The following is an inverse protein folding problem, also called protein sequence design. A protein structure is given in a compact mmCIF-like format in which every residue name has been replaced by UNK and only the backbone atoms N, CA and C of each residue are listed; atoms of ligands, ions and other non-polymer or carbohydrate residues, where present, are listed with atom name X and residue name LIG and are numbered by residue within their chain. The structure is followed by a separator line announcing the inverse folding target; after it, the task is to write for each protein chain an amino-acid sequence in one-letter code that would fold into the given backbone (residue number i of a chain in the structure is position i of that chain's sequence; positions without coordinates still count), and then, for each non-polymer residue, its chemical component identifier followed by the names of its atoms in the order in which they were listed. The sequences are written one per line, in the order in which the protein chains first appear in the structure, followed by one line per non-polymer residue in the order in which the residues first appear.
data_IF_648508167395
#
_entry.id   IF_648508167395
#
_cell.length_a   1.000
_cell.length_b   1.000
_cell.length_c   1.000
_cell.angle_alpha   90.00
_cell.angle_beta   90.00
_cell.angle_gamma   90.00
#
_symmetry.space_group_name_H-M   'P 1'
#
loop_
_entity.id
_entity.type
_entity.pdbx_description
1 polymer ?
#
# COMPACT_ATOMS: atom_id res chain seq x y z
N UNK A 1 -24.32 -25.67 0.50
CA UNK A 1 -23.41 -24.89 -0.01
C UNK A 1 -22.77 -23.27 -0.06
N UNK A 2 -21.68 -23.39 0.81
CA UNK A 2 -21.58 -22.31 1.08
C UNK A 2 -20.51 -21.52 0.15
N UNK A 3 -20.94 -20.68 -1.02
CA UNK A 3 -20.21 -20.15 -1.68
C UNK A 3 -19.62 -19.11 -1.33
N UNK A 4 -18.55 -19.28 -0.62
CA UNK A 4 -17.19 -18.34 -0.53
C UNK A 4 -16.61 -17.68 -2.08
N UNK A 5 -17.05 -16.55 -1.81
CA UNK A 5 -16.71 -15.39 -3.15
C UNK A 5 -15.33 -15.25 -2.72
N UNK A 6 -14.31 -16.50 -3.68
CA UNK A 6 -13.03 -15.65 -3.35
C UNK A 6 -13.16 -14.80 -4.92
N UNK A 7 -13.46 -13.46 -4.52
CA UNK A 7 -13.24 -12.87 -5.84
C UNK A 7 -11.37 -12.55 -5.64
N UNK A 8 -11.27 -13.12 -6.57
CA UNK A 8 -9.54 -12.51 -7.28
C UNK A 8 -9.53 -11.97 -8.01
N UNK A 9 -10.03 -10.75 -8.26
CA UNK A 9 -10.52 -9.79 -8.58
C UNK A 9 -10.87 -9.90 -10.36
N UNK A 10 -11.86 -9.60 -10.39
CA UNK A 10 -11.86 -8.89 -12.16
C UNK A 10 -12.61 -7.72 -11.41
N UNK A 11 -12.06 -6.86 -12.83
CA UNK A 11 -12.10 -5.23 -12.41
C UNK A 11 -12.21 -4.32 -11.13
N UNK A 12 -10.85 -3.86 -10.97
CA UNK A 12 -10.44 -3.42 -10.05
C UNK A 12 -10.89 -1.75 -10.09
N UNK A 13 -11.46 -1.04 -11.22
CA UNK A 13 -11.81 -0.33 -11.95
C UNK A 13 -13.22 0.05 -11.25
N UNK A 14 -13.77 -0.81 -11.66
CA UNK A 14 -15.71 -1.57 -11.72
C UNK A 14 -15.79 -1.65 -10.07
N UNK A 15 -14.55 -2.27 -9.20
CA UNK A 15 -14.62 -2.08 -7.72
C UNK A 15 -14.19 -1.08 -7.18
N UNK A 16 -13.66 -0.33 -7.63
CA UNK A 16 -13.24 0.93 -7.28
C UNK A 16 -14.35 2.29 -7.47
N UNK A 17 -15.56 1.92 -8.64
CA UNK A 17 -16.11 3.14 -8.56
C UNK A 17 -17.84 2.58 -7.82
N UNK A 18 -17.88 0.74 -7.50
CA UNK A 18 -18.70 0.50 -6.83
C UNK A 18 -18.88 0.81 -4.84
N UNK A 19 -17.24 0.97 -4.76
CA UNK A 19 -16.49 1.19 -3.31
C UNK A 19 -16.88 3.04 -3.53
N UNK A 20 -16.87 3.32 -4.82
CA UNK A 20 -16.97 5.31 -4.55
C UNK A 20 -18.16 5.73 -4.67
N UNK A 21 -18.95 5.07 -4.97
CA UNK A 21 -20.27 5.57 -5.30
C UNK A 21 -20.79 6.97 -5.52
N UNK A 22 -20.58 7.49 -6.63
CA UNK A 22 -20.82 8.74 -6.99
C UNK A 22 -22.29 9.09 -7.09
N UNK A 23 -22.44 10.67 -6.57
CA UNK A 23 -23.90 10.57 -6.36
C UNK A 23 -25.19 10.30 -8.26
N UNK A 24 -24.28 11.18 -8.71
CA UNK A 24 -25.21 11.09 -10.03
C UNK A 24 -23.71 11.39 -11.12
N UNK A 25 -24.20 11.00 -12.56
CA UNK A 25 -23.46 10.75 -13.68
C UNK A 25 -22.95 12.08 -13.82
N UNK A 26 -22.55 13.10 -14.08
CA UNK A 26 -22.24 14.16 -14.20
C UNK A 26 -20.92 14.62 -13.01
N UNK A 27 -21.21 13.84 -11.75
CA UNK A 27 -20.40 14.04 -10.33
C UNK A 27 -19.25 12.87 -10.65
N UNK A 28 -20.12 11.75 -11.77
CA UNK A 28 -18.90 10.30 -12.29
C UNK A 28 -18.14 10.83 -13.12
N UNK A 29 -18.48 12.07 -14.41
CA UNK A 29 -18.06 12.35 -15.39
C UNK A 29 -16.51 13.07 -15.27
N UNK A 30 -16.87 13.96 -13.86
CA UNK A 30 -15.89 15.02 -13.10
C UNK A 30 -14.81 14.68 -12.29
N UNK A 31 -15.58 13.33 -11.47
CA UNK A 31 -14.45 12.49 -11.26
C UNK A 31 -13.30 11.61 -12.48
N UNK A 32 -14.01 11.15 -13.61
CA UNK A 32 -13.07 10.60 -13.79
C UNK A 32 -12.53 11.28 -14.78
N UNK A 33 -12.35 12.62 -14.82
CA UNK A 33 -11.49 13.77 -15.28
C UNK A 33 -10.41 14.06 -14.46
N UNK A 34 -11.04 14.19 -13.55
CA UNK A 34 -9.83 14.40 -11.58
C UNK A 34 -8.76 13.36 -11.88
N UNK A 35 -9.34 12.60 -11.59
CA UNK A 35 -8.79 10.90 -11.50
C UNK A 35 -7.56 10.39 -12.57
N UNK A 36 -7.88 11.07 -13.88
CA UNK A 36 -7.30 10.55 -15.00
C UNK A 36 -5.98 11.62 -15.24
N UNK A 37 -6.59 13.05 -14.11
CA UNK A 37 -5.55 14.02 -14.50
C UNK A 37 -4.50 13.34 -13.22
N UNK A 38 -5.27 12.75 -12.02
CA UNK A 38 -4.40 12.65 -10.90
C UNK A 38 -3.22 10.86 -11.53
N UNK A 39 -4.19 10.05 -12.34
CA UNK A 39 -3.31 8.84 -13.04
C UNK A 39 -2.12 9.22 -13.92
N UNK A 40 -2.64 10.37 -14.25
CA UNK A 40 -1.56 10.95 -15.41
C UNK A 40 -0.60 11.60 -14.58
N UNK A 41 -0.78 12.38 -13.57
CA UNK A 41 0.43 12.85 -12.54
C UNK A 41 1.22 11.79 -11.91
N UNK A 42 0.87 10.69 -11.08
CA UNK A 42 1.75 10.05 -10.67
C UNK A 42 2.04 8.52 -11.55
N UNK A 43 1.09 8.48 -12.82
CA UNK A 43 2.23 7.58 -13.55
C UNK A 43 3.14 7.79 -14.25
N UNK A 44 3.99 8.77 -14.04
CA UNK A 44 4.93 9.24 -14.64
C UNK A 44 6.63 8.43 -13.95
N UNK A 45 5.99 7.39 -14.00
CA UNK A 45 7.44 6.52 -13.43
C UNK A 45 9.06 6.05 -14.39
N UNK A 46 8.98 6.95 -15.36
CA UNK A 46 10.15 6.27 -16.14
C UNK A 46 10.28 7.15 -17.05
N UNK A 47 10.35 8.17 -17.29
CA UNK A 47 11.18 9.51 -18.20
C UNK A 47 12.48 9.72 -17.58
N UNK A 48 13.37 8.83 -17.87
CA UNK A 48 14.50 8.91 -18.11
C UNK A 48 15.00 9.98 -19.40
N UNK A 49 14.87 11.66 -19.20
CA UNK A 49 14.58 12.06 -19.96
C UNK A 49 14.63 13.78 -19.47
N UNK A 50 15.72 14.58 -19.56
CA UNK A 50 15.63 15.92 -18.96
C UNK A 50 14.44 16.51 -18.35
N UNK A 51 13.89 16.12 -17.42
CA UNK A 51 12.53 17.12 -16.85
C UNK A 51 12.89 18.74 -16.93
N UNK A 52 12.71 19.15 -17.41
CA UNK A 52 12.75 20.80 -17.65
C UNK A 52 12.37 20.94 -16.44
N UNK A 53 13.06 22.23 -15.60
CA UNK A 53 12.38 22.59 -14.78
C UNK A 53 11.24 23.34 -14.16
N UNK A 54 10.09 22.76 -14.38
CA UNK A 54 8.72 23.38 -14.11
C UNK A 54 8.21 22.69 -12.75
N UNK A 55 9.18 23.89 -11.93
CA UNK A 55 8.56 24.11 -10.73
C UNK A 55 7.29 24.69 -10.86
N UNK A 56 6.52 24.47 -9.90
CA UNK A 56 4.92 24.57 -9.91
C UNK A 56 4.23 24.10 -11.02
N UNK A 57 3.96 22.48 -10.38
CA UNK A 57 2.39 21.96 -11.16
C UNK A 57 1.66 22.15 -9.65
N UNK A 58 0.44 22.41 -10.70
CA UNK A 58 -0.69 23.15 -9.38
C UNK A 58 -1.08 22.37 -8.78
N UNK A 59 -1.22 22.16 -7.43
CA UNK A 59 -1.98 21.79 -6.41
C UNK A 59 -3.28 21.41 -7.19
N UNK A 60 -3.43 19.87 -7.35
CA UNK A 60 -5.21 19.83 -7.79
C UNK A 60 -5.95 19.79 -5.98
N UNK A 61 -6.14 20.61 -6.08
CA UNK A 61 -7.28 20.55 -4.84
C UNK A 61 -8.75 20.68 -5.81
N UNK A 62 -9.54 19.17 -5.28
CA UNK A 62 -10.41 18.86 -5.70
C UNK A 62 -11.61 19.94 -5.60
N UNK A 63 -12.68 20.66 -6.46
CA UNK A 63 -13.50 21.49 -6.43
C UNK A 63 -14.63 20.68 -5.75
N UNK A 64 -14.58 19.92 -5.35
CA UNK A 64 -15.83 18.88 -5.32
C UNK A 64 -15.57 18.47 -3.34
N UNK A 65 -16.52 18.66 -2.78
CA UNK A 65 -16.27 18.12 -1.48
C UNK A 65 -16.45 16.51 -1.42
N UNK A 66 -17.03 15.76 -2.54
CA UNK A 66 -17.26 14.78 -2.66
C UNK A 66 -15.70 14.04 -2.90
N UNK A 67 -15.11 14.81 -3.62
CA UNK A 67 -13.79 14.05 -4.12
C UNK A 67 -13.10 14.73 -2.77
N UNK A 68 -12.96 15.65 -2.82
CA UNK A 68 -12.16 15.94 -1.18
C UNK A 68 -11.84 14.73 -0.21
N UNK A 69 -13.23 14.37 0.19
CA UNK A 69 -13.65 13.43 0.99
C UNK A 69 -13.01 11.91 0.77
N UNK A 70 -13.21 11.67 -0.76
CA UNK A 70 -12.45 10.54 -1.52
C UNK A 70 -10.97 10.34 -2.11
N UNK A 71 -10.04 11.23 -1.94
CA UNK A 71 -9.12 11.42 -2.58
C UNK A 71 -7.74 10.41 -1.93
N UNK A 72 -7.96 9.94 -0.46
CA UNK A 72 -7.08 8.99 -0.23
C UNK A 72 -7.30 7.48 -1.28
N UNK A 73 -8.66 7.39 -1.39
CA UNK A 73 -9.17 5.73 -2.04
C UNK A 73 -8.93 6.49 -3.59
N UNK A 74 -9.30 7.23 -4.11
CA UNK A 74 -8.62 8.10 -5.51
C UNK A 74 -6.92 7.65 -5.49
N UNK A 75 -6.02 8.50 -4.24
CA UNK A 75 -4.60 8.28 -4.39
C UNK A 75 -4.13 7.04 -4.38
N UNK A 76 -4.93 6.10 -3.45
CA UNK A 76 -4.27 4.69 -3.56
C UNK A 76 -4.51 4.15 -4.59
N UNK A 77 -5.73 4.32 -5.09
CA UNK A 77 -6.17 3.40 -6.51
C UNK A 77 -4.72 3.80 -7.80
N UNK A 78 -4.85 5.39 -8.12
CA UNK A 78 -3.96 6.02 -8.89
C UNK A 78 -2.40 4.99 -8.59
N UNK A 79 -1.68 5.33 -6.80
CA UNK A 79 -0.65 4.51 -6.86
C UNK A 79 -0.58 2.91 -7.19
N UNK A 80 -1.37 2.39 -6.41
CA UNK A 80 -1.43 0.99 -7.62
C UNK A 80 -1.22 1.24 -9.04
N UNK A 81 -1.90 1.69 -9.70
CA UNK A 81 -1.61 1.68 -11.38
C UNK A 81 -0.10 2.30 -11.58
N UNK A 82 0.49 3.41 -11.04
CA UNK A 82 1.12 4.07 -11.64
C UNK A 82 2.61 4.05 -10.83
N UNK A 83 2.66 3.27 -9.46
CA UNK A 83 4.06 3.43 -8.72
C UNK A 83 3.96 1.49 -8.73
N UNK A 84 5.54 2.05 -9.01
CA UNK A 84 6.15 0.29 -9.15
C UNK A 84 6.13 -0.29 -8.08
N UNK A 85 6.83 0.40 -6.95
CA UNK A 85 6.57 0.18 -5.56
C UNK A 85 5.31 -0.46 -4.75
N UNK A 86 4.55 0.11 -5.02
CA UNK A 86 2.68 -0.15 -4.65
C UNK A 86 2.42 -1.25 -5.61
N UNK A 87 2.68 -1.86 -6.68
CA UNK A 87 1.91 -2.72 -7.72
C UNK A 87 3.06 -3.93 -6.72
N UNK A 88 4.25 -3.77 -6.57
CA UNK A 88 5.12 -5.15 -6.54
C UNK A 88 4.72 -5.41 -5.09
N UNK A 89 4.35 -4.18 -4.00
CA UNK A 89 4.19 -4.86 -2.84
C UNK A 89 2.70 -5.82 -2.42
N UNK A 90 1.76 -5.13 -3.22
CA UNK A 90 0.27 -5.55 -3.44
C UNK A 90 -0.03 -6.58 -4.01
N UNK A 91 0.88 -6.97 -5.09
CA UNK A 91 1.68 -8.95 -5.74
C UNK A 91 1.54 -9.36 -4.85
N UNK A 92 2.80 -8.83 -3.86
CA UNK A 92 3.31 -10.03 -3.17
C UNK A 92 2.80 -9.94 -1.62
N UNK A 93 1.48 -8.96 -1.76
CA UNK A 93 0.22 -9.70 -0.15
C UNK A 93 -0.19 -10.57 -0.82
N UNK A 94 -0.86 -10.74 -2.05
CA UNK A 94 -1.42 -12.33 -2.42
C UNK A 94 -0.46 -13.20 -2.40
N UNK A 95 0.03 -13.47 -1.93
CA UNK A 95 0.47 -14.74 -1.80
C UNK A 95 0.79 -14.84 -0.01
N UNK A 96 0.35 -13.60 0.90
CA UNK A 96 0.44 -13.65 2.14
C UNK A 96 -1.31 -14.51 2.00
N UNK A 97 -1.63 -13.54 1.76
CA UNK A 97 -3.56 -13.77 1.47
C UNK A 97 -3.65 -15.27 1.11
N UNK A 98 -3.25 -15.69 0.38
CA UNK A 98 -3.40 -17.29 -0.16
C UNK A 98 -2.54 -18.55 0.60
N UNK A 99 -1.89 -18.24 1.34
CA UNK A 99 -1.46 -18.84 2.52
C UNK A 99 -2.11 -19.01 3.85
N UNK A 100 -2.77 -17.67 4.36
CA UNK A 100 -4.11 -17.46 5.15
C UNK A 100 -4.91 -18.55 4.78
N UNK A 101 -4.99 -18.68 3.47
CA UNK A 101 -6.75 -19.33 2.68
C UNK A 101 -5.89 -20.37 2.84
N UNK A 102 -5.42 -21.13 2.49
CA UNK A 102 -4.98 -22.61 2.50
C UNK A 102 -4.92 -23.29 3.99
N UNK A 103 -4.27 -22.36 4.91
CA UNK A 103 -3.98 -22.36 5.90
C UNK A 103 -5.99 -22.95 7.11
N UNK A 104 -6.65 -21.71 6.75
CA UNK A 104 -8.25 -22.11 6.95
C UNK A 104 -8.83 -23.06 6.24
N UNK A 105 -8.34 -23.52 4.57
CA UNK A 105 -8.55 -24.50 4.24
C UNK A 105 -8.25 -26.01 4.72
N UNK A 106 -7.35 -26.38 5.34
CA UNK A 106 -6.16 -27.33 5.57
C UNK A 106 -6.64 -27.46 7.49
N UNK A 107 -7.25 -26.51 8.01
CA UNK A 107 -8.19 -26.57 9.09
C UNK A 107 -9.59 -27.44 9.07
N UNK A 108 -10.58 -26.40 8.30
CA UNK A 108 -11.26 -26.78 8.10
C UNK A 108 -11.53 -28.58 7.25
N UNK A 109 -10.61 -29.05 6.57
CA UNK A 109 -10.60 -30.45 6.38
C UNK A 109 -10.35 -31.33 8.08
N UNK A 110 -9.65 -30.73 8.23
CA UNK A 110 -8.96 -31.12 9.61
C UNK A 110 -9.95 -31.80 10.50
N UNK A 111 -10.73 -30.17 10.99
CA UNK A 111 -12.06 -30.34 11.54
C UNK A 111 -13.14 -31.39 11.02
N UNK A 112 -13.20 -31.63 9.51
CA UNK A 112 -14.96 -32.12 8.88
C UNK A 112 -14.12 -33.49 9.36
N UNK A 113 -12.86 -34.14 9.51
CA UNK A 113 -12.27 -35.42 10.38
C UNK A 113 -12.42 -35.36 11.80
N UNK A 114 -12.23 -34.13 12.44
CA UNK A 114 -12.22 -34.52 13.87
C UNK A 114 -13.71 -34.36 14.26
N UNK A 115 -15.18 -33.96 13.57
CA UNK A 115 -16.43 -33.99 14.18
C UNK A 115 -16.74 -35.25 14.18
N UNK A 116 -16.03 -36.30 13.82
CA UNK A 116 -16.59 -37.87 14.24
C UNK A 116 -15.94 -38.20 15.80
N UNK A 117 -15.41 -37.61 16.67
CA UNK A 117 -14.98 -37.58 17.74
C UNK A 117 -15.19 -36.57 18.17
N UNK A 118 -15.83 -36.27 19.68
CA UNK A 118 -16.47 -35.24 20.51
C UNK A 118 -15.25 -33.99 20.97
N UNK A 119 -16.03 -32.51 21.05
CA UNK A 119 -15.62 -32.22 21.74
C UNK A 119 -14.68 -30.72 21.90
N UNK A 120 -15.29 -29.43 22.08
CA UNK A 120 -15.28 -27.93 22.66
C UNK A 120 -13.81 -26.98 22.04
N UNK A 121 -14.74 -25.80 21.94
CA UNK A 121 -14.04 -24.53 22.26
C UNK A 121 -13.05 -24.22 21.88
N UNK A 122 -12.42 -23.99 20.57
CA UNK A 122 -11.62 -22.95 20.28
C UNK A 122 -11.15 -21.96 19.09
N UNK A 123 -12.35 -21.43 19.19
CA UNK A 123 -12.84 -20.19 18.07
C UNK A 123 -11.82 -19.35 17.81
N UNK A 124 -11.09 -18.55 18.88
CA UNK A 124 -10.45 -17.73 18.90
C UNK A 124 -9.32 -17.12 18.80
N UNK A 125 -7.89 -18.59 19.47
CA UNK A 125 -6.74 -18.84 19.30
C UNK A 125 -6.51 -19.42 18.01
N UNK A 126 -7.24 -19.60 17.13
CA UNK A 126 -7.44 -20.09 16.02
C UNK A 126 -6.78 -19.51 14.09
N UNK A 127 -7.46 -18.34 14.80
CA UNK A 127 -7.39 -16.81 13.61
C UNK A 127 -5.81 -16.37 13.66
N UNK A 128 -5.10 -16.77 15.13
CA UNK A 128 -3.63 -15.87 15.44
C UNK A 128 -2.99 -17.15 14.77
N UNK A 129 -3.17 -18.15 14.89
CA UNK A 129 -2.10 -19.21 14.93
C UNK A 129 -2.10 -19.61 13.14
N UNK A 130 -3.30 -18.89 12.39
CA UNK A 130 -3.27 -18.76 10.55
C UNK A 130 -2.40 -17.65 9.94
N UNK A 131 -2.59 -16.84 10.89
CA UNK A 131 -1.96 -15.69 10.88
C UNK A 131 -0.76 -15.76 11.14
N UNK A 132 -0.01 -16.22 12.28
CA UNK A 132 1.42 -16.66 12.68
C UNK A 132 2.02 -17.35 11.83
N UNK A 133 1.40 -18.76 11.16
CA UNK A 133 2.15 -19.33 10.09
C UNK A 133 1.84 -18.54 9.02
N UNK A 134 1.08 -17.92 8.62
CA UNK A 134 1.66 -16.66 7.09
C UNK A 134 2.76 -15.51 7.51
N UNK A 135 2.61 -15.07 8.65
CA UNK A 135 4.02 -14.33 8.84
C UNK A 135 5.49 -15.36 9.27
N UNK A 136 5.27 -16.45 9.74
CA UNK A 136 6.54 -17.35 9.66
C UNK A 136 7.41 -17.53 8.62
N UNK A 137 6.67 -17.89 7.59
CA UNK A 137 6.66 -18.13 6.23
C UNK A 137 7.37 -17.34 5.69
N UNK A 138 6.53 -16.07 5.35
CA UNK A 138 6.97 -14.93 4.57
C UNK A 138 7.92 -13.56 5.58
N UNK A 139 8.63 -12.99 5.79
CA UNK A 139 9.12 -11.44 5.95
C UNK A 139 9.15 -10.75 5.02
N UNK A 140 7.98 -10.12 4.64
CA UNK A 140 8.50 -9.08 3.02
C UNK A 140 9.08 -7.61 3.85
N UNK A 141 10.60 -7.79 3.31
CA UNK A 141 10.97 -6.65 3.35
C UNK A 141 11.75 -6.22 2.23
N UNK A 142 11.29 -4.38 2.22
CA UNK A 142 11.59 -3.91 0.68
C UNK A 142 12.47 -3.02 0.90
N UNK A 143 13.45 -2.98 0.43
CA UNK A 143 14.55 -1.53 0.33
C UNK A 143 14.41 -0.86 -0.54
N UNK A 144 13.65 0.50 0.47
CA UNK A 144 13.61 1.88 0.09
C UNK A 144 14.27 2.90 0.23
N UNK A 145 15.51 3.03 -0.13
CA UNK A 145 16.82 3.41 0.66
C UNK A 145 16.52 4.99 0.02
N UNK A 146 15.74 5.53 -0.38
CA UNK A 146 15.54 6.72 -0.21
C UNK A 146 14.53 7.19 0.48
N UNK A 147 13.82 6.24 1.69
CA UNK A 147 12.78 7.01 1.90
C UNK A 147 13.11 7.34 3.58
N UNK A 148 14.22 7.58 4.04
CA UNK A 148 15.05 8.47 4.92
C UNK A 148 15.07 10.08 4.27
N UNK A 149 15.31 10.17 3.37
CA UNK A 149 15.18 11.69 2.42
C UNK A 149 13.91 11.84 2.53
N UNK A 150 12.90 11.26 2.01
CA UNK A 150 11.65 11.51 1.67
C UNK A 150 11.13 11.40 2.59
N UNK A 151 11.13 10.64 3.87
CA UNK A 151 9.96 11.80 5.31
C UNK A 151 10.74 13.26 5.72
N UNK A 152 12.03 13.63 5.20
CA UNK A 152 12.65 14.69 5.86
C UNK A 152 12.07 16.08 4.83
N UNK A 153 11.96 15.59 3.61
CA UNK A 153 12.08 16.34 2.68
C UNK A 153 10.97 17.11 2.56
N UNK A 154 10.93 18.64 2.41
CA UNK A 154 9.91 19.86 2.36
C UNK A 154 9.56 19.59 0.82
N UNK A 155 10.21 19.17 -0.03
CA UNK A 155 9.60 18.67 -1.31
C UNK A 155 8.10 18.09 -1.23
N UNK A 156 6.83 18.65 -1.63
CA UNK A 156 5.53 18.12 -1.87
C UNK A 156 5.23 17.00 -2.55
N UNK A 157 6.30 16.62 -3.58
CA UNK A 157 6.35 15.32 -4.11
C UNK A 157 7.25 14.24 -3.56
N UNK A 158 8.28 14.40 -2.90
CA UNK A 158 9.02 13.52 -2.34
C UNK A 158 7.91 13.20 -0.77
N UNK A 159 7.29 14.23 -0.25
CA UNK A 159 6.11 14.24 1.06
C UNK A 159 5.18 12.83 0.43
N UNK A 160 4.88 13.56 -0.47
CA UNK A 160 3.49 12.77 -1.35
C UNK A 160 4.36 10.98 -1.28
N UNK A 161 5.72 11.25 -1.70
CA UNK A 161 6.05 9.30 -2.03
C UNK A 161 5.58 8.63 -0.82
N UNK A 162 6.60 9.30 0.39
CA UNK A 162 6.14 9.32 1.98
C UNK A 162 5.49 8.65 2.06
N UNK A 163 4.42 9.37 2.07
CA UNK A 163 3.04 8.69 2.49
C UNK A 163 2.44 8.08 2.27
N UNK A 164 2.81 7.50 0.23
CA UNK A 164 2.57 6.58 0.12
C UNK A 164 3.05 4.88 0.42
N UNK A 165 4.41 5.35 1.10
CA UNK A 165 5.23 4.27 1.73
C UNK A 165 4.85 3.86 3.10
N UNK A 166 4.43 5.13 4.04
CA UNK A 166 3.63 4.71 4.88
C UNK A 166 2.37 4.37 4.97
N UNK A 167 1.26 4.78 3.98
CA UNK A 167 0.27 3.70 4.18
C UNK A 167 -0.03 2.37 3.98
N UNK A 168 1.34 2.06 2.57
CA UNK A 168 1.27 0.48 2.28
C UNK A 168 1.97 0.07 3.54
N UNK A 169 2.85 0.33 4.40
CA UNK A 169 2.73 -0.32 5.67
C UNK A 169 1.79 -0.42 6.82
N UNK A 170 1.24 0.28 7.35
CA UNK A 170 -0.25 0.78 7.60
C UNK A 170 -1.37 -0.44 7.13
N UNK A 171 -1.55 -0.67 6.06
CA UNK A 171 -2.33 -1.59 5.20
C UNK A 171 -1.65 -3.09 5.13
N UNK A 172 -0.47 -3.02 5.18
CA UNK A 172 0.23 -4.50 5.23
C UNK A 172 0.91 -4.68 6.49
N UNK A 173 0.74 -4.79 8.00
CA UNK A 173 1.71 -4.95 8.56
C UNK A 173 2.89 -6.13 8.78
N UNK A 174 2.99 -6.89 8.37
CA UNK A 174 4.07 -7.58 8.11
C UNK A 174 5.07 -6.83 6.56
N UNK A 175 4.84 -6.53 6.13
CA UNK A 175 5.81 -5.73 5.65
C UNK A 175 6.64 -4.27 6.33
N UNK A 176 8.26 -4.82 5.66
CA UNK A 176 9.16 -3.86 6.53
C UNK A 176 9.99 -3.06 5.57
N UNK A 177 10.25 -2.06 6.00
CA UNK A 177 11.27 -1.07 4.55
C UNK A 177 12.48 -1.22 4.98
N UNK A 178 13.13 -1.40 4.71
CA UNK A 178 14.83 -0.92 4.98
C UNK A 178 15.12 0.52 3.96
N UNK A 179 15.56 0.96 4.64
CA UNK A 179 16.24 2.57 4.39
C UNK A 179 17.38 2.87 4.51
N UNK A 180 17.83 4.05 3.86
CA UNK A 180 19.44 4.42 4.40
C UNK A 180 18.86 6.01 5.30
N UNK A 181 19.26 6.27 6.28
CA UNK A 181 19.00 7.39 7.21
C UNK A 181 20.31 8.40 7.02
N UNK A 182 20.39 10.03 6.93
CA UNK A 182 21.49 10.58 7.09
C UNK A 182 21.09 11.74 7.94
N UNK A 183 22.26 11.18 8.49
CA UNK A 183 22.42 12.42 9.98
C UNK A 183 23.67 13.28 9.47
N UNK A 184 23.56 14.79 9.49
CA UNK A 184 24.64 15.67 9.58
C UNK A 184 24.64 16.36 11.04
N UNK A 185 25.65 15.84 11.54
CA UNK A 185 26.28 15.74 12.62
C UNK A 185 27.44 17.15 12.67
N UNK A 186 27.67 17.95 13.62
CA UNK A 186 29.29 19.28 13.35
C UNK A 186 30.04 18.50 13.48
N UNK A 187 30.95 18.11 13.28
CA UNK A 187 32.52 17.80 13.62
C UNK A 187 33.18 18.16 14.54
N UNK A 188 34.61 18.19 15.05
CA UNK A 188 35.00 19.42 15.57
C UNK A 188 36.08 20.54 15.51
N UNK A 189 36.15 19.89 14.08
CA UNK A 189 36.26 20.88 13.23
C UNK A 189 35.65 22.04 12.77
N UNK A 190 34.39 22.18 12.87
CA UNK A 190 33.31 22.95 12.13
C UNK A 190 33.16 22.20 11.12
N UNK A 191 33.30 21.40 10.05
CA UNK A 191 32.76 20.99 9.30
C UNK A 191 31.34 19.59 9.63
N UNK A 192 30.24 19.80 8.49
CA UNK A 192 29.53 19.21 8.71
C UNK A 192 29.86 17.69 8.24
N UNK A 193 29.33 16.67 9.25
CA UNK A 193 30.04 15.25 8.34
C UNK A 193 28.40 14.67 8.15
N UNK A 194 28.19 13.77 7.68
CA UNK A 194 27.11 12.88 6.92
C UNK A 194 27.18 11.47 7.06
N UNK A 195 26.86 11.17 8.56
CA UNK A 195 26.67 9.80 8.80
C UNK A 195 25.91 9.02 8.47
N UNK A 196 25.80 7.66 7.87
CA UNK A 196 24.58 6.77 7.45
C UNK A 196 24.41 6.05 8.40
N UNK A 197 23.41 5.90 8.87
CA UNK A 197 22.62 4.48 9.30
C UNK A 197 21.69 3.53 8.55
N UNK A 198 21.98 2.23 8.71
CA UNK A 198 21.20 1.49 8.07
C UNK A 198 19.61 1.04 8.92
N UNK A 199 18.44 1.77 8.35
CA UNK A 199 16.98 1.50 9.30
C UNK A 199 16.26 0.57 9.19
N UNK A 200 16.17 -0.27 9.52
CA UNK A 200 14.25 -1.17 8.92
C UNK A 200 13.56 -0.60 10.16
N UNK A 201 12.14 -0.63 9.52
CA UNK A 201 11.28 -0.27 9.99
C UNK A 201 9.68 -0.75 9.89
N UNK A 202 9.15 -1.69 10.95
CA UNK A 202 7.90 -1.88 11.06
C UNK A 202 6.98 -0.97 10.69
#
# INVERSE_FOLDING_TARGET
MLTMNYCMLTDEWKNFFERIRPKDEESRKSMMDEISRWASYRGQTAKTGKVTNSTERPKLDPKDEFLKARMEDISLWASYRGQTLTRTVRGMMYYRRALEIQCIQDKNAKLDHQRTNSSYQDGESVADMDLAIADIKFTYVVSCQVYGMQKVSKDAKEKARYLNILNLMMMYPSLRIAYIDEVEAPNKDGMTEKTYYSVLVK
#
